data_IF_308419033388
#
_entry.id   IF_308419033388
#
_cell.length_a   1.000
_cell.length_b   1.000
_cell.length_c   1.000
_cell.angle_alpha   90.00
_cell.angle_beta   90.00
_cell.angle_gamma   90.00
#
_symmetry.space_group_name_H-M   'P 1'
#
loop_
_entity.id
_entity.type
_entity.pdbx_description
1 polymer ?
#
# COMPACT_ATOMS: atom_id res chain seq x y z
N UNK A 1 -4.75 -9.67 -11.05
CA UNK A 1 -3.17 -9.36 -10.42
C UNK A 1 -2.78 -8.60 -11.69
N UNK A 2 -2.64 -7.48 -11.11
CA UNK A 2 -1.78 -6.22 -12.52
C UNK A 2 -1.14 -5.72 -10.95
N UNK A 3 0.16 -5.83 -11.27
CA UNK A 3 0.92 -5.20 -10.33
C UNK A 3 1.40 -3.74 -11.43
N UNK A 4 1.49 -2.54 -10.85
CA UNK A 4 1.30 -0.89 -11.41
C UNK A 4 2.44 -0.71 -10.77
N UNK A 5 3.67 -0.43 -11.39
CA UNK A 5 4.69 0.26 -11.36
C UNK A 5 4.63 1.67 -10.96
N UNK A 6 3.60 2.29 -11.11
CA UNK A 6 3.09 3.70 -10.38
C UNK A 6 2.68 4.27 -9.34
N UNK A 7 1.75 2.94 -9.07
CA UNK A 7 1.19 2.76 -7.66
C UNK A 7 2.34 2.31 -6.83
N UNK A 8 3.47 1.69 -7.11
CA UNK A 8 4.74 1.04 -5.81
C UNK A 8 5.55 1.83 -6.04
N UNK A 9 5.42 3.25 -6.83
CA UNK A 9 6.58 4.24 -6.64
C UNK A 9 5.62 5.22 -5.80
N UNK A 10 4.70 5.54 -5.35
CA UNK A 10 3.97 6.23 -4.51
C UNK A 10 4.08 5.78 -3.70
N UNK A 11 4.00 4.28 -3.43
CA UNK A 11 3.84 3.22 -2.01
C UNK A 11 4.96 3.60 -0.86
N UNK A 12 6.48 3.49 -2.05
CA UNK A 12 7.38 3.89 -1.46
C UNK A 12 7.89 5.27 -1.03
N UNK A 13 6.94 6.37 -1.69
CA UNK A 13 6.93 7.74 -1.24
C UNK A 13 6.81 8.13 -0.16
N UNK A 14 5.22 7.08 0.16
CA UNK A 14 4.55 7.41 1.47
C UNK A 14 5.91 6.62 2.83
N UNK A 15 6.47 5.58 2.13
CA UNK A 15 7.55 4.56 3.04
C UNK A 15 8.35 5.74 3.77
N UNK A 16 9.13 6.04 2.53
CA UNK A 16 9.92 7.23 3.10
C UNK A 16 9.37 7.83 3.61
N UNK A 17 8.16 8.89 3.64
CA UNK A 17 7.74 10.05 4.78
C UNK A 17 6.93 9.73 5.53
N UNK A 18 6.58 8.41 6.18
CA UNK A 18 6.46 7.79 7.36
C UNK A 18 7.09 8.18 8.62
N UNK A 19 6.31 7.83 9.59
CA UNK A 19 7.29 8.26 10.93
C UNK A 19 7.81 6.61 11.29
N UNK A 20 9.13 7.08 11.90
CA UNK A 20 9.34 6.11 12.39
C UNK A 20 8.74 5.73 14.02
N UNK A 21 8.97 4.03 13.92
CA UNK A 21 8.65 3.24 14.78
C UNK A 21 6.81 3.39 15.09
N UNK A 22 6.61 4.01 13.71
CA UNK A 22 4.81 3.50 13.93
C UNK A 22 4.35 2.99 12.44
N UNK A 23 3.17 2.15 13.30
CA UNK A 23 2.65 1.94 11.87
C UNK A 23 1.46 3.28 11.34
N UNK A 24 1.31 3.41 10.03
CA UNK A 24 0.98 4.42 9.70
C UNK A 24 -0.46 4.02 8.48
N UNK A 25 -1.52 4.70 8.30
CA UNK A 25 -2.59 3.79 7.14
C UNK A 25 -2.56 5.31 6.30
N UNK A 26 -2.61 4.91 4.91
CA UNK A 26 -2.62 5.85 3.55
C UNK A 26 -3.58 5.39 2.62
N UNK A 27 -4.11 6.30 1.88
CA UNK A 27 -4.90 5.85 1.03
C UNK A 27 -4.77 6.41 -0.35
N UNK A 28 -5.03 5.74 -1.86
CA UNK A 28 -4.34 6.46 -2.71
C UNK A 28 -5.55 6.26 -3.73
N UNK A 29 -6.63 7.29 -3.47
CA UNK A 29 -8.20 7.74 -3.92
C UNK A 29 -7.86 7.80 -5.51
N UNK A 30 -6.98 8.61 -6.28
CA UNK A 30 -7.06 8.05 -7.39
C UNK A 30 -6.77 7.65 -8.29
N UNK A 31 -6.41 6.06 -7.75
CA UNK A 31 -5.89 4.93 -8.36
C UNK A 31 -7.23 4.33 -8.60
N UNK A 32 -7.43 3.31 -9.06
CA UNK A 32 -8.38 1.95 -9.09
C UNK A 32 -7.46 1.06 -8.17
N UNK A 33 -8.81 1.17 -7.15
CA UNK A 33 -8.04 0.22 -5.65
C UNK A 33 -8.44 -1.20 -6.00
N UNK A 34 -8.75 -1.86 -6.70
CA UNK A 34 -7.97 -3.26 -6.90
C UNK A 34 -6.24 -3.06 -7.68
N UNK A 35 -6.07 -2.41 -8.46
CA UNK A 35 -4.49 -2.08 -8.85
C UNK A 35 -4.01 -1.90 -7.32
N UNK A 36 -3.99 -1.19 -6.26
CA UNK A 36 -3.58 -0.79 -5.41
C UNK A 36 -3.67 -1.61 -4.26
N UNK A 37 -4.54 -2.93 -4.20
CA UNK A 37 -4.40 -4.03 -3.23
C UNK A 37 -3.24 -5.07 -4.13
N UNK A 38 -4.00 -5.34 -5.01
CA UNK A 38 -2.89 -6.03 -6.25
C UNK A 38 -1.39 -5.52 -5.78
N UNK A 39 -1.18 -4.30 -5.91
CA UNK A 39 0.37 -3.44 -5.87
C UNK A 39 0.93 -3.51 -4.56
N UNK A 40 -0.16 -3.48 -3.43
CA UNK A 40 0.51 -3.55 -2.06
C UNK A 40 0.63 -5.24 -2.22
N UNK A 41 -0.37 -5.97 -1.95
CA UNK A 41 0.60 -7.29 -1.91
C UNK A 41 1.31 -7.95 -2.32
N UNK A 42 1.58 -7.28 -3.35
CA UNK A 42 3.08 -7.67 -4.08
C UNK A 42 4.15 -7.53 -3.62
N UNK A 43 4.14 -6.22 -2.91
CA UNK A 43 4.82 -5.52 -2.08
C UNK A 43 4.60 -6.09 -0.38
N UNK A 44 4.07 -6.15 -0.14
CA UNK A 44 4.05 -6.89 1.51
C UNK A 44 4.70 -8.29 1.08
N UNK A 45 4.63 -9.35 -0.02
CA UNK A 45 5.11 -10.68 -0.19
C UNK A 45 6.76 -9.94 -0.22
N UNK A 46 7.18 -9.26 -0.78
CA UNK A 46 8.32 -8.38 -1.26
C UNK A 46 8.90 -7.57 0.23
N UNK A 47 8.36 -7.58 0.91
CA UNK A 47 8.71 -6.52 2.40
C UNK A 47 7.63 -6.63 3.24
N UNK A 48 7.69 -8.27 3.59
CA UNK A 48 6.32 -8.50 5.01
C UNK A 48 6.31 -7.70 6.07
N UNK A 49 7.48 -6.85 6.71
CA UNK A 49 7.87 -6.19 7.57
C UNK A 49 7.48 -4.73 7.70
N UNK A 50 7.48 -4.76 6.40
CA UNK A 50 7.36 -3.11 6.24
C UNK A 50 5.76 -2.64 5.91
N UNK A 51 5.12 -3.87 4.82
CA UNK A 51 4.00 -3.37 4.35
C UNK A 51 3.07 -4.51 4.34
N UNK A 52 2.08 -4.08 4.64
CA UNK A 52 0.99 -5.26 5.41
C UNK A 52 0.19 -5.82 4.15
N UNK A 53 -0.17 -6.71 4.02
CA UNK A 53 -1.26 -7.27 2.81
C UNK A 53 -2.61 -6.28 3.41
N UNK A 54 -3.52 -6.35 1.97
CA UNK A 54 -4.94 -5.78 2.23
C UNK A 54 -5.53 -6.11 1.04
N UNK A 55 -7.14 -5.74 1.21
CA UNK A 55 -8.15 -6.01 0.64
C UNK A 55 -9.08 -4.51 0.17
N UNK A 56 -9.73 -4.56 -1.05
CA UNK A 56 -10.32 -3.02 -1.13
C UNK A 56 -12.00 -3.51 0.10
N UNK A 57 -12.06 -2.73 0.96
CA UNK A 57 -12.88 -2.52 2.24
C UNK A 57 -14.42 -2.54 1.57
N UNK A 58 -15.24 -2.30 2.27
CA UNK A 58 -16.46 -2.14 2.12
C UNK A 58 -17.08 -0.59 1.67
N UNK A 59 -16.13 0.00 2.13
CA UNK A 59 -16.06 1.77 1.79
C UNK A 59 -15.32 1.63 0.36
N UNK A 60 -15.18 0.54 -0.73
CA UNK A 60 -14.27 0.81 -1.94
C UNK A 60 -12.97 0.83 -1.81
N UNK A 61 -12.09 1.45 -0.56
CA UNK A 61 -10.91 1.80 -1.04
C UNK A 61 -9.95 0.85 -0.15
N UNK A 62 -9.03 0.82 -0.60
CA UNK A 62 -7.63 0.12 -0.30
C UNK A 62 -6.86 0.82 0.36
N UNK A 63 -6.77 0.38 2.38
CA UNK A 63 -5.50 0.90 2.48
C UNK A 63 -4.33 -0.03 2.73
N UNK A 64 -3.46 1.38 2.72
CA UNK A 64 -2.06 0.85 2.68
C UNK A 64 -1.21 1.22 3.91
N UNK A 65 -1.08 0.09 4.93
CA UNK A 65 -0.92 0.10 5.69
C UNK A 65 0.69 -0.43 6.06
N UNK A 66 1.93 0.52 6.29
CA UNK A 66 3.35 1.03 6.60
C UNK A 66 3.21 0.90 7.68
N UNK A 67 4.18 0.21 7.94
CA UNK A 67 5.48 -0.07 9.19
C UNK A 67 6.64 -0.11 9.36
N UNK A 68 7.32 1.16 9.92
CA UNK A 68 8.35 1.63 9.91
C UNK A 68 8.86 1.55 11.27
#
# INVERSE_FOLDING_TARGET
MAYKQSIANEIMELYKNAPKDKTTEYYLEHFNQQDVADTVNYLATTNPKQIQETDVYYDGKAPIIIMK
#
